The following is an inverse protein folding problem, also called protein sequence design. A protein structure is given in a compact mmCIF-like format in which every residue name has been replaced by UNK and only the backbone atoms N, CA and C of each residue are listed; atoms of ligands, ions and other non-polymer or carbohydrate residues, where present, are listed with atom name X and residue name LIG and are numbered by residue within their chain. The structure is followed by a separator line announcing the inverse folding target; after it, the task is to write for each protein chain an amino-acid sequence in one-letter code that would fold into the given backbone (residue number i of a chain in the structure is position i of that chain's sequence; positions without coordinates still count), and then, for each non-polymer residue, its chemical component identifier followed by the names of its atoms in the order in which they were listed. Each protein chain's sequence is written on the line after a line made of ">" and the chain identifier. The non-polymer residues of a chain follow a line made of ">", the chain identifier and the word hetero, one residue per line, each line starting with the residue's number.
data_IF_822924751394
#
_entry.id   IF_822924751394
#
_cell.length_a   1.000
_cell.length_b   1.000
_cell.length_c   1.000
_cell.angle_alpha   90.00
_cell.angle_beta   90.00
_cell.angle_gamma   90.00
#
_symmetry.space_group_name_H-M   'P 1'
#
loop_
_entity.id
_entity.type
_entity.pdbx_description
1 polymer ?
#
# COMPACT_ATOMS: atom_id res chain seq x y z
N UNK A 1 -5.73 -17.88 0.65
CA UNK A 1 -4.30 -17.59 0.82
C UNK A 1 -4.30 -15.97 1.00
N UNK A 2 -3.49 -15.21 1.70
CA UNK A 2 -3.75 -14.17 1.75
C UNK A 2 -2.58 -13.01 2.07
N UNK A 3 -2.08 -12.36 1.98
CA UNK A 3 -0.80 -11.27 2.30
C UNK A 3 -1.16 -10.06 2.40
N UNK A 4 -0.95 -9.63 3.95
CA UNK A 4 -1.03 -8.24 4.47
C UNK A 4 0.20 -7.53 4.65
N UNK A 5 1.24 -8.14 4.87
CA UNK A 5 2.30 -7.16 4.71
C UNK A 5 3.45 -7.17 3.37
N UNK A 6 3.03 -5.95 2.74
CA UNK A 6 3.11 -5.61 1.37
C UNK A 6 3.00 -3.92 0.95
N UNK A 7 4.75 -4.20 0.52
CA UNK A 7 5.23 -2.66 0.06
C UNK A 7 5.34 -2.86 -1.31
N UNK A 8 5.18 -1.38 -1.70
CA UNK A 8 5.32 -1.07 -2.91
C UNK A 8 6.00 -0.07 -3.71
N UNK A 9 6.02 0.44 -4.71
CA UNK A 9 7.19 1.78 -5.00
C UNK A 9 6.51 3.53 -4.17
N UNK A 10 5.34 2.65 -3.59
CA UNK A 10 4.88 3.94 -1.98
C UNK A 10 5.58 3.82 -0.99
N UNK A 11 6.24 2.83 -1.03
CA UNK A 11 7.86 2.49 0.18
C UNK A 11 8.62 2.97 -0.20
N UNK A 12 9.28 4.08 0.85
CA UNK A 12 10.71 4.03 0.53
C UNK A 12 11.74 3.19 0.40
N UNK A 13 11.08 1.67 0.58
CA UNK A 13 12.14 0.20 0.87
C UNK A 13 11.68 -0.27 -0.67
N UNK A 14 10.42 0.31 -1.20
CA UNK A 14 10.38 -0.83 -2.31
C UNK A 14 10.32 -0.07 -3.79
N UNK A 15 10.89 -0.96 -4.79
CA UNK A 15 10.53 0.12 -6.01
C UNK A 15 9.58 -0.35 -7.10
N UNK A 16 8.56 -1.83 -6.84
CA UNK A 16 7.77 -2.97 -7.57
C UNK A 16 6.29 -1.95 -7.31
N UNK A 17 5.93 -1.60 -8.53
CA UNK A 17 4.77 -1.19 -8.95
C UNK A 17 3.50 -1.78 -8.52
N UNK A 18 2.52 -1.25 -7.26
CA UNK A 18 1.61 -2.31 -7.21
C UNK A 18 0.39 -2.82 -8.30
N UNK A 19 0.53 -2.58 -9.31
CA UNK A 19 0.23 -3.07 -10.37
C UNK A 19 0.61 -4.77 -10.85
N UNK A 20 2.33 -4.59 -10.47
CA UNK A 20 2.49 -5.75 -10.78
C UNK A 20 2.61 -6.75 -9.71
N UNK A 21 2.79 -6.11 -8.64
CA UNK A 21 2.81 -6.90 -7.04
C UNK A 21 0.93 -7.67 -7.53
N UNK A 22 -0.19 -6.98 -7.79
CA UNK A 22 -1.40 -7.40 -8.18
C UNK A 22 -1.52 -8.45 -8.93
N UNK A 23 -0.80 -8.53 -10.68
CA UNK A 23 -0.39 -9.34 -11.34
C UNK A 23 -0.06 -10.67 -10.60
N UNK A 24 1.23 -10.08 -10.44
CA UNK A 24 1.91 -11.75 -9.80
C UNK A 24 0.84 -12.53 -8.86
N UNK A 25 0.37 -11.50 -7.58
CA UNK A 25 -0.68 -12.15 -6.65
C UNK A 25 -1.52 -13.13 -7.33
N UNK A 26 -1.97 -12.54 -8.50
CA UNK A 26 -3.45 -13.10 -8.98
C UNK A 26 -2.90 -14.69 -9.65
N UNK A 27 -1.34 -14.73 -10.33
CA UNK A 27 -1.30 -15.81 -11.08
C UNK A 27 -0.47 -16.87 -10.05
N UNK A 28 -0.70 -16.50 -8.84
CA UNK A 28 -0.09 -17.07 -8.01
C UNK A 28 -1.27 -17.79 -6.74
N UNK A 29 -2.15 -17.60 -7.36
CA UNK A 29 -3.50 -17.95 -7.23
C UNK A 29 -4.05 -16.95 -5.72
N UNK A 30 -3.21 -15.55 -5.34
CA UNK A 30 -3.53 -15.04 -3.99
C UNK A 30 -4.99 -14.37 -4.06
N UNK A 31 -5.77 -14.81 -3.47
CA UNK A 31 -7.26 -14.29 -2.93
C UNK A 31 -7.50 -12.83 -2.83
N UNK A 32 -6.37 -12.19 -2.03
CA UNK A 32 -6.22 -11.07 -1.34
C UNK A 32 -4.95 -10.43 -0.67
N UNK A 33 -4.86 -9.08 -0.81
CA UNK A 33 -3.49 -8.66 -0.71
C UNK A 33 -4.11 -7.09 0.31
N UNK A 34 -3.27 -6.83 1.53
CA UNK A 34 -3.24 -5.61 2.08
C UNK A 34 -2.05 -5.03 1.39
N UNK A 35 -1.87 -3.89 0.92
CA UNK A 35 -1.01 -2.89 1.11
C UNK A 35 -0.47 -2.19 2.12
N UNK A 36 0.56 -2.23 2.77
CA UNK A 36 1.00 -1.85 3.80
C UNK A 36 2.17 -0.88 3.97
N UNK A 37 2.31 -0.10 3.14
CA UNK A 37 3.71 0.94 2.57
C UNK A 37 3.85 1.76 3.69
N UNK A 38 5.26 1.83 3.73
CA UNK A 38 5.83 3.33 4.48
C UNK A 38 5.22 4.13 4.12
N UNK A 39 4.14 4.70 4.56
CA UNK A 39 3.59 6.42 4.35
C UNK A 39 4.32 7.17 5.28
N UNK A 40 5.71 7.73 4.93
CA UNK A 40 6.78 8.46 5.60
C UNK A 40 6.02 10.08 5.91
N UNK A 41 5.11 9.75 7.22
CA UNK A 41 4.75 11.10 7.44
C UNK A 41 6.13 12.17 8.40
N UNK A 42 6.92 11.50 8.44
CA UNK A 42 8.33 12.39 9.52
C UNK A 42 9.18 13.06 7.98
N UNK A 43 8.57 12.67 7.50
CA UNK A 43 9.48 13.39 5.69
C UNK A 43 9.09 15.28 6.40
N UNK A 44 7.77 15.33 6.75
CA UNK A 44 7.05 16.54 7.28
C UNK A 44 7.84 18.00 7.14
N UNK A 45 8.22 18.25 6.06
CA UNK A 45 8.71 19.57 6.05
C UNK A 45 7.95 20.53 7.04
N UNK A 46 8.62 20.95 8.45
CA UNK A 46 8.10 21.90 9.44
C UNK A 46 6.55 23.00 8.20
N UNK A 47 5.22 22.44 8.94
CA UNK A 47 4.20 23.06 8.61
C UNK A 47 3.74 22.65 7.24
N UNK A 48 4.05 21.30 6.70
CA UNK A 48 3.17 20.81 5.52
C UNK A 48 2.07 19.61 6.53
N UNK A 49 0.88 19.85 6.31
CA UNK A 49 -0.09 18.53 6.87
C UNK A 49 -0.29 17.51 5.36
N UNK A 50 0.54 16.54 5.56
CA UNK A 50 0.43 15.48 4.90
C UNK A 50 -0.90 14.73 5.66
N UNK A 51 -1.64 14.48 4.07
CA UNK A 51 -3.22 14.45 4.27
C UNK A 51 -3.07 12.96 4.38
N UNK A 52 -3.30 12.15 5.39
CA UNK A 52 -3.46 10.55 5.49
C UNK A 52 -4.07 10.02 3.88
N UNK A 53 -4.34 10.75 3.17
CA UNK A 53 -5.19 10.32 1.73
C UNK A 53 -3.99 11.07 0.74
N UNK A 54 -3.04 10.55 0.92
CA UNK A 54 -2.13 10.76 -0.05
C UNK A 54 -2.81 10.43 -1.55
N UNK A 55 -3.13 11.28 -2.56
CA UNK A 55 -4.13 11.30 -3.36
C UNK A 55 -4.13 10.12 -4.07
N UNK A 56 -2.55 10.11 -4.66
CA UNK A 56 -1.64 8.92 -5.28
C UNK A 56 -2.13 7.66 -5.39
N UNK A 57 -2.01 7.52 -3.86
CA UNK A 57 -2.03 6.00 -3.24
C UNK A 57 -3.32 5.65 -3.20
N UNK A 58 -3.95 6.20 -2.75
CA UNK A 58 -5.73 6.07 -2.81
C UNK A 58 -6.06 5.87 -4.35
N UNK A 59 -5.93 6.67 -5.34
CA UNK A 59 -6.08 6.59 -6.52
C UNK A 59 -6.11 5.62 -6.98
N UNK A 60 -4.65 4.99 -6.93
CA UNK A 60 -3.70 3.99 -7.82
C UNK A 60 -4.26 2.94 -7.07
N UNK A 61 -4.59 2.26 -5.60
CA UNK A 61 -5.16 1.33 -5.05
C UNK A 61 -6.76 1.28 -5.62
N UNK A 62 -7.71 1.99 -5.57
CA UNK A 62 -9.11 2.80 -6.30
C UNK A 62 -8.88 1.73 -7.58
N UNK A 63 -7.84 2.46 -8.65
CA UNK A 63 -7.99 1.66 -9.86
C UNK A 63 -7.90 0.85 -9.84
N UNK A 64 -6.75 -0.14 -9.08
CA UNK A 64 -6.68 -1.83 -9.30
C UNK A 64 -7.70 -1.94 -9.12
N UNK A 65 -8.77 -2.01 -7.84
CA UNK A 65 -9.89 -2.68 -7.27
C UNK A 65 -10.78 -2.41 -8.27
N UNK A 66 -10.93 -1.30 -9.16
CA UNK A 66 -11.58 -1.73 -10.30
C UNK A 66 -11.25 -2.67 -11.27
N UNK A 67 -10.04 -2.74 -11.58
CA UNK A 67 -9.68 -3.27 -12.96
C UNK A 67 -9.49 -4.75 -12.24
N UNK A 68 -9.10 -5.13 -10.74
CA UNK A 68 -9.36 -7.06 -10.59
C UNK A 68 -10.99 -7.32 -10.43
N UNK A 69 -11.56 -6.39 -9.89
CA UNK A 69 -13.02 -7.01 -10.00
C UNK A 69 -13.58 -7.58 -8.60
N UNK A 70 -14.47 -8.47 -8.56
CA UNK A 70 -14.61 -9.10 -7.35
C UNK A 70 -13.54 -10.80 -7.05
N UNK A 71 -13.04 -10.48 -7.98
CA UNK A 71 -11.61 -12.05 -7.38
C UNK A 71 -10.70 -12.16 -7.01
N UNK A 72 -10.52 -10.79 -7.08
CA UNK A 72 -9.02 -10.58 -6.27
C UNK A 72 -9.17 -8.83 -5.18
N UNK A 73 -9.45 -9.42 -3.57
CA UNK A 73 -9.65 -8.39 -2.77
C UNK A 73 -8.53 -7.82 -2.61
N UNK A 74 -8.78 -6.45 -2.79
CA UNK A 74 -7.72 -5.49 -2.37
C UNK A 74 -7.44 -4.23 -1.37
N UNK A 75 -6.47 -4.08 -0.16
CA UNK A 75 -7.16 -3.74 0.59
C UNK A 75 -5.83 -2.84 1.33
N UNK A 76 -6.22 -1.85 1.67
CA UNK A 76 -5.12 -0.45 2.00
C UNK A 76 -5.00 -0.67 3.81
N UNK A 77 -3.82 -0.87 4.49
CA UNK A 77 -3.40 -0.74 5.49
C UNK A 77 -2.07 0.28 5.94
N UNK A 78 -2.09 0.70 7.05
CA UNK A 78 -0.95 1.78 7.44
C UNK A 78 0.04 0.20 8.75
N UNK A 79 1.23 1.09 7.85
CA UNK A 79 2.25 0.20 8.99
C UNK A 79 2.91 1.48 9.93
N UNK A 80 2.73 0.98 10.96
CA UNK A 80 2.96 2.15 12.43
C UNK A 80 4.32 1.76 12.71
N UNK A 81 5.58 2.64 12.97
CA UNK A 81 6.67 1.99 13.61
C UNK A 81 6.10 2.68 14.92
N UNK A 82 6.49 1.78 15.77
CA UNK A 82 6.48 2.26 17.15
C UNK A 82 7.52 2.43 18.13
N UNK A 83 8.51 3.75 18.54
CA UNK A 83 9.45 3.57 18.99
C UNK A 83 8.75 4.80 20.43
N UNK A 84 9.23 3.61 21.62
CA UNK A 84 8.97 3.81 22.96
C UNK A 84 9.97 5.06 23.18
N UNK A 85 9.33 6.10 23.85
CA UNK A 85 10.47 7.33 24.80
C UNK A 85 10.80 6.48 25.89
N UNK A 86 12.30 6.69 25.56
CA UNK A 86 12.98 6.14 26.84
C UNK A 86 13.17 7.09 27.90
#
# INVERSE_FOLDING_TARGET
>A
MWDYHVHSSFSDDCHVEMETIVQKGISLGIKEICFTDHIDYEAAIPNVIIEFDNNDYSREVNRLKKNTGTKFLLRKGLKWDFSPIS
#
